data_IF_974341026362
#
_entry.id   IF_974341026362
#
_cell.length_a   1.000
_cell.length_b   1.000
_cell.length_c   1.000
_cell.angle_alpha   90.00
_cell.angle_beta   90.00
_cell.angle_gamma   90.00
#
_symmetry.space_group_name_H-M   'P 1'
#
loop_
_entity.id
_entity.type
_entity.pdbx_description
1 polymer ?
#
# COMPACT_ATOMS: atom_id res chain seq x y z
N UNK A 1 -10.54 -2.89 13.48
CA UNK A 1 -10.38 -2.27 14.26
C UNK A 1 -10.45 -0.92 14.79
N UNK A 2 -10.45 -0.33 13.86
CA UNK A 2 -10.70 1.42 14.05
C UNK A 2 -11.85 1.94 15.20
N UNK A 3 -13.58 1.31 14.60
CA UNK A 3 -14.50 1.51 15.04
C UNK A 3 -14.08 0.56 16.23
N UNK A 4 -14.02 -0.04 17.22
CA UNK A 4 -13.65 -0.82 18.26
C UNK A 4 -13.13 0.25 18.84
N UNK A 5 -11.63 0.73 18.46
CA UNK A 5 -11.16 1.23 19.15
C UNK A 5 -12.10 3.15 19.52
N UNK A 6 -12.52 3.15 18.60
CA UNK A 6 -13.60 4.33 18.75
C UNK A 6 -14.26 4.71 19.74
N UNK A 7 -15.37 3.03 19.82
CA UNK A 7 -15.92 2.60 20.77
C UNK A 7 -15.59 2.77 22.30
N UNK A 8 -14.07 1.90 22.77
CA UNK A 8 -13.93 1.90 24.04
C UNK A 8 -12.58 3.14 24.17
N UNK A 9 -13.15 4.20 23.27
CA UNK A 9 -12.47 5.61 23.71
C UNK A 9 -13.56 6.99 24.01
N UNK A 10 -14.83 6.11 24.08
CA UNK A 10 -15.80 6.96 24.15
C UNK A 10 -16.05 7.78 25.58
N UNK A 11 -15.88 7.22 26.45
CA UNK A 11 -16.13 8.11 28.03
C UNK A 11 -14.86 8.81 28.37
N UNK A 12 -13.43 8.79 27.36
CA UNK A 12 -12.44 9.53 27.14
C UNK A 12 -12.13 10.96 26.69
N UNK A 13 -12.25 11.86 27.77
CA UNK A 13 -12.21 13.14 27.34
C UNK A 13 -11.28 13.72 27.23
N UNK A 14 -10.01 13.69 27.17
CA UNK A 14 -9.04 13.77 26.39
C UNK A 14 -8.48 13.18 25.00
N UNK A 15 -9.34 12.36 24.58
CA UNK A 15 -9.10 11.51 23.07
C UNK A 15 -10.52 12.21 22.33
N UNK A 16 -11.11 13.21 22.69
CA UNK A 16 -12.36 13.34 22.51
C UNK A 16 -11.87 14.55 20.71
N UNK A 17 -11.30 15.04 20.58
CA UNK A 17 -10.53 15.71 19.61
C UNK A 17 -10.27 14.20 18.11
N UNK A 18 -9.25 13.54 19.03
CA UNK A 18 -8.72 12.42 18.56
C UNK A 18 -9.58 11.56 17.57
N UNK A 19 -10.97 11.36 18.35
CA UNK A 19 -11.90 10.82 17.46
C UNK A 19 -12.07 11.21 16.47
N UNK A 20 -13.17 12.77 16.61
CA UNK A 20 -13.84 13.00 15.74
C UNK A 20 -12.67 13.22 14.69
N UNK A 21 -11.69 13.59 14.71
CA UNK A 21 -10.60 13.12 13.45
C UNK A 21 -10.40 12.19 12.43
N UNK A 22 -10.78 11.49 13.22
CA UNK A 22 -10.64 9.89 12.64
C UNK A 22 -12.40 9.75 12.54
N UNK A 23 -13.02 10.47 12.89
CA UNK A 23 -14.74 9.65 12.45
C UNK A 23 -14.83 10.91 11.44
N UNK A 24 -13.99 11.79 11.17
CA UNK A 24 -14.55 12.34 9.75
C UNK A 24 -13.32 11.91 8.70
N UNK A 25 -12.24 11.34 9.30
CA UNK A 25 -11.70 10.96 7.98
C UNK A 25 -12.97 9.53 7.33
N UNK A 26 -13.20 8.65 8.29
CA UNK A 26 -13.68 7.57 8.16
C UNK A 26 -15.14 7.87 7.50
N UNK A 27 -15.47 9.23 7.36
CA UNK A 27 -17.08 9.73 6.59
C UNK A 27 -16.24 9.50 5.13
N UNK A 28 -15.35 10.71 5.01
CA UNK A 28 -14.64 10.67 3.51
C UNK A 28 -13.84 9.24 3.22
N UNK A 29 -13.41 8.62 3.95
CA UNK A 29 -12.63 7.77 3.27
C UNK A 29 -13.17 6.71 1.54
N UNK A 30 -14.59 6.75 2.04
CA UNK A 30 -15.37 6.24 0.59
C UNK A 30 -15.25 7.31 -0.94
N UNK A 31 -14.81 8.54 -0.36
CA UNK A 31 -15.08 9.42 -1.50
C UNK A 31 -13.36 9.57 -1.93
N UNK A 32 -12.38 9.68 -0.77
CA UNK A 32 -10.67 9.21 -0.98
C UNK A 32 -10.57 7.87 -1.70
N UNK A 33 -11.07 6.91 -1.16
CA UNK A 33 -11.00 5.62 -2.45
C UNK A 33 -11.32 5.95 -3.69
N UNK A 34 -12.53 6.75 -4.12
CA UNK A 34 -12.55 6.91 -5.44
C UNK A 34 -11.62 7.63 -6.21
N UNK A 35 -11.27 8.65 -5.53
CA UNK A 35 -10.18 9.78 -6.14
C UNK A 35 -8.74 9.04 -6.17
N UNK A 36 -8.92 8.23 -5.63
CA UNK A 36 -7.47 7.24 -5.59
C UNK A 36 -7.80 6.31 -6.57
N UNK A 37 -8.28 5.34 -7.08
CA UNK A 37 -8.88 4.16 -8.22
C UNK A 37 -8.52 5.42 -9.37
N UNK A 38 -8.73 6.53 -9.46
CA UNK A 38 -8.37 7.11 -10.77
C UNK A 38 -6.51 7.16 -10.98
N UNK A 39 -5.75 7.13 -10.05
CA UNK A 39 -4.54 6.88 -10.37
C UNK A 39 -4.00 5.47 -10.75
N UNK A 40 -5.27 4.41 -11.14
CA UNK A 40 -5.00 2.90 -11.86
C UNK A 40 -4.29 3.30 -12.89
N UNK A 41 -4.05 3.88 -14.29
CA UNK A 41 -3.52 4.08 -15.68
C UNK A 41 -1.94 4.75 -14.80
N UNK A 42 -1.91 5.06 -14.19
CA UNK A 42 -0.21 5.79 -13.70
C UNK A 42 0.34 4.50 -12.75
N UNK A 43 -0.39 3.97 -12.08
CA UNK A 43 0.26 2.76 -11.50
C UNK A 43 0.58 1.55 -12.46
N UNK A 44 -0.24 1.34 -13.45
CA UNK A 44 -0.47 0.25 -14.31
C UNK A 44 0.99 0.98 -15.35
N UNK A 45 1.18 1.93 -15.45
CA UNK A 45 2.61 2.62 -16.53
C UNK A 45 3.84 2.44 -15.61
N UNK A 46 3.51 2.49 -14.12
CA UNK A 46 4.57 2.43 -12.99
C UNK A 46 4.96 0.88 -13.10
N UNK A 47 4.21 0.14 -13.10
CA UNK A 47 4.86 -1.40 -13.09
C UNK A 47 5.13 -1.54 -14.09
N UNK A 48 4.60 -1.67 -15.45
CA UNK A 48 5.48 -2.00 -16.68
C UNK A 48 6.94 -1.61 -17.26
N UNK A 49 7.48 -0.63 -15.89
CA UNK A 49 9.10 -0.67 -15.52
C UNK A 49 9.42 -1.76 -15.55
N UNK A 50 8.57 -2.91 -14.18
CA UNK A 50 9.54 -3.54 -13.57
C UNK A 50 8.85 -4.85 -13.75
N UNK A 51 7.87 -5.35 -15.13
CA UNK A 51 7.60 -6.50 -15.62
C UNK A 51 8.51 -7.84 -15.58
N UNK A 52 9.85 -7.39 -15.94
CA UNK A 52 10.93 -8.15 -16.12
C UNK A 52 11.70 -8.83 -14.82
N UNK A 53 11.35 -8.21 -13.77
CA UNK A 53 12.22 -8.14 -12.67
C UNK A 53 11.94 -9.18 -12.17
N UNK A 54 12.88 -10.10 -11.17
CA UNK A 54 12.90 -11.64 -10.41
C UNK A 54 12.44 -11.38 -9.19
N UNK A 55 12.42 -10.13 -8.26
CA UNK A 55 12.55 -10.11 -6.81
C UNK A 55 11.94 -8.49 -6.81
N UNK A 56 11.32 -7.78 -6.32
CA UNK A 56 10.43 -6.79 -5.41
C UNK A 56 10.95 -6.69 -3.88
N UNK A 57 11.55 -5.82 -2.97
CA UNK A 57 11.54 -5.92 -2.25
C UNK A 57 10.74 -3.91 -1.90
N UNK A 58 9.51 -4.40 -0.91
CA UNK A 58 8.77 -3.23 0.09
C UNK A 58 9.35 -3.07 1.12
N UNK A 59 9.19 -1.49 1.41
CA UNK A 59 10.09 -1.24 2.30
C UNK A 59 9.05 -0.47 3.60
N UNK A 60 8.36 -0.89 4.49
CA UNK A 60 7.32 -0.23 5.29
C UNK A 60 8.03 0.33 6.89
N UNK A 61 7.61 1.15 7.53
CA UNK A 61 7.85 1.35 8.77
C UNK A 61 6.17 2.16 9.53
N UNK A 62 6.14 2.10 10.73
CA UNK A 62 5.23 2.93 11.83
C UNK A 62 4.10 1.87 11.33
N UNK A 63 2.72 2.37 11.08
CA UNK A 63 1.60 1.70 10.43
C UNK A 63 1.51 1.55 8.89
N UNK A 64 3.19 1.43 8.16
CA UNK A 64 2.78 1.09 6.42
C UNK A 64 3.45 -0.14 6.79
N UNK A 65 4.19 -0.43 7.50
CA UNK A 65 4.79 -2.56 7.90
C UNK A 65 4.23 -3.24 7.69
N UNK A 66 2.61 -3.23 8.32
CA UNK A 66 1.50 -4.06 8.19
C UNK A 66 1.16 -4.21 6.72
N UNK A 67 1.22 -2.54 6.21
CA UNK A 67 0.56 -2.93 4.81
C UNK A 67 2.03 -3.74 3.78
N UNK A 68 3.05 -3.34 3.91
CA UNK A 68 4.11 -3.54 3.35
C UNK A 68 3.77 -5.50 3.37
N UNK A 69 4.24 -5.72 4.36
CA UNK A 69 3.82 -7.90 4.68
C UNK A 69 3.05 -7.98 3.90
N UNK A 70 1.80 -7.46 3.83
CA UNK A 70 0.15 -7.89 3.53
C UNK A 70 0.26 -8.02 1.80
N UNK A 71 1.00 -6.50 1.52
CA UNK A 71 1.54 -6.30 0.12
C UNK A 71 2.26 -7.22 -0.22
N UNK A 72 3.54 -7.90 0.22
CA UNK A 72 4.56 -8.87 0.02
C UNK A 72 3.90 -10.41 -0.78
N UNK A 73 2.86 -10.45 0.40
CA UNK A 73 2.03 -11.65 0.45
C UNK A 73 1.06 -11.93 -0.81
N UNK A 74 0.58 -10.71 -0.73
CA UNK A 74 -0.13 -10.50 -2.92
C UNK A 74 0.11 -11.05 -3.51
N UNK A 75 1.48 -10.11 -3.28
CA UNK A 75 2.41 -10.17 -5.29
C UNK A 75 2.99 -11.64 -5.27
N UNK A 76 3.35 -12.43 -3.92
CA UNK A 76 4.36 -13.63 -4.07
C UNK A 76 2.77 -14.26 -4.28
N UNK A 77 1.74 -14.20 -4.00
CA UNK A 77 0.35 -15.37 -4.27
C UNK A 77 0.29 -15.15 -5.64
N UNK A 78 -0.01 -14.09 -6.08
CA UNK A 78 -0.61 -14.04 -7.61
C UNK A 78 0.29 -13.33 -8.59
N UNK A 79 1.52 -12.76 -8.53
CA UNK A 79 2.64 -12.60 -9.52
C UNK A 79 3.85 -13.71 -9.64
N UNK A 80 3.74 -14.65 -8.50
CA UNK A 80 5.26 -15.50 -8.32
C UNK A 80 6.58 -14.50 -8.57
N UNK A 81 6.15 -13.29 -7.94
CA UNK A 81 7.69 -13.00 -7.58
C UNK A 81 8.56 -13.21 -6.50
N UNK A 82 9.44 -13.08 -6.65
CA UNK A 82 9.79 -12.75 -5.08
C UNK A 82 9.56 -11.90 -4.40
N UNK A 83 8.84 -11.61 -3.66
CA UNK A 83 8.84 -10.14 -2.80
C UNK A 83 8.88 -10.54 -1.43
N UNK A 84 9.30 -9.81 -0.56
CA UNK A 84 9.83 -9.03 0.67
C UNK A 84 9.84 -8.04 1.04
N UNK A 85 9.12 -7.84 2.63
CA UNK A 85 8.67 -6.60 3.07
C UNK A 85 9.83 -6.27 4.28
N UNK A 86 10.67 -5.30 4.19
CA UNK A 86 11.39 -5.13 5.34
C UNK A 86 11.03 -3.77 5.75
N UNK A 87 11.63 -3.39 7.55
CA UNK A 87 11.65 -1.78 7.83
C UNK A 87 12.29 -0.94 6.98
N UNK A 88 11.89 0.25 7.09
CA UNK A 88 12.41 1.52 6.20
C UNK A 88 13.83 1.16 5.72
N UNK A 89 14.63 1.35 5.01
CA UNK A 89 15.87 1.33 4.27
C UNK A 89 16.17 2.24 2.90
N UNK A 90 15.18 2.97 3.29
CA UNK A 90 15.34 4.41 2.42
C UNK A 90 16.50 5.05 1.83
N UNK A 91 17.09 5.61 2.61
CA UNK A 91 18.32 6.03 2.79
C UNK A 91 19.52 5.61 1.99
N UNK A 92 19.55 3.30 2.83
CA UNK A 92 20.51 2.71 2.36
C UNK A 92 20.68 2.65 0.63
N UNK A 93 19.14 2.42 0.36
CA UNK A 93 19.28 2.51 -1.26
C UNK A 93 19.89 3.48 -2.06
N UNK A 94 19.19 4.60 -1.59
CA UNK A 94 19.70 5.70 -2.27
C UNK A 94 20.93 6.04 -2.19
N UNK A 95 21.70 5.69 -0.99
CA UNK A 95 23.23 6.03 -1.26
C UNK A 95 23.89 4.89 -2.02
N UNK A 96 23.40 3.26 -2.26
CA UNK A 96 23.86 2.26 -3.58
C UNK A 96 22.74 2.85 -4.74
N UNK A 97 22.46 3.61 -5.07
CA UNK A 97 22.32 4.33 -6.14
C UNK A 97 21.16 3.38 -6.81
N UNK A 98 20.63 3.64 -5.78
CA UNK A 98 19.16 2.53 -6.10
C UNK A 98 17.69 3.93 -5.98
N UNK A 99 17.17 3.31 -7.33
CA UNK A 99 15.69 4.06 -7.92
C UNK A 99 14.93 3.68 -6.97
N UNK A 100 14.44 3.53 -5.70
CA UNK A 100 13.03 3.16 -5.71
C UNK A 100 11.52 3.79 -6.24
N UNK A 101 11.02 3.55 -6.20
CA UNK A 101 9.72 4.07 -6.27
C UNK A 101 8.58 4.16 -4.53
N UNK A 102 7.89 5.03 -4.75
CA UNK A 102 8.27 5.51 -3.55
C UNK A 102 6.30 6.02 -3.01
N UNK A 103 5.14 5.48 -2.58
CA UNK A 103 4.36 5.74 -2.47
C UNK A 103 4.08 6.70 -1.46
N UNK A 104 3.47 8.05 -1.46
CA UNK A 104 3.49 8.75 -0.86
C UNK A 104 2.46 9.79 -0.62
N UNK A 105 2.32 10.89 0.16
CA UNK A 105 1.25 11.46 0.35
C UNK A 105 1.91 12.84 -0.81
N UNK A 106 0.26 13.18 -1.43
CA UNK A 106 0.84 14.28 -2.67
C UNK A 106 1.53 15.31 -1.75
N UNK A 107 2.39 16.03 -2.98
CA UNK A 107 3.47 17.36 -2.32
C UNK A 107 4.04 16.88 -1.19
N UNK A 108 4.63 15.51 -1.10
CA UNK A 108 5.48 15.23 -0.04
C UNK A 108 6.71 15.57 -0.51
N UNK A 109 7.28 16.18 0.45
CA UNK A 109 9.20 16.87 -0.07
C UNK A 109 10.09 16.06 0.84
N UNK A 110 10.20 15.19 1.34
CA UNK A 110 10.76 14.05 1.63
C UNK A 110 11.53 13.36 0.32
N UNK A 111 10.40 12.61 -0.29
CA UNK A 111 10.72 12.02 -1.70
C UNK A 111 10.92 12.65 -3.00
N UNK A 112 12.50 13.21 -3.35
CA UNK A 112 12.24 14.09 -4.67
C UNK A 112 12.15 13.59 -5.81
N UNK A 113 11.53 14.21 -7.03
CA UNK A 113 11.65 13.00 -7.97
C UNK A 113 12.80 13.39 -8.95
N UNK A 114 13.65 13.85 -8.40
CA UNK A 114 15.09 13.44 -9.48
C UNK A 114 15.70 12.13 -9.18
N UNK A 115 15.23 11.85 -6.84
CA UNK A 115 15.70 10.18 -6.81
C UNK A 115 15.03 9.30 -7.05
N UNK A 116 13.44 9.65 -6.80
CA UNK A 116 12.65 8.29 -6.99
C UNK A 116 11.44 8.76 -8.23
N UNK A 117 10.99 7.44 -8.02
CA UNK A 117 9.45 7.08 -9.02
C UNK A 117 8.67 7.38 -7.91
N UNK A 118 7.74 8.56 -8.04
CA UNK A 118 6.37 8.29 -6.77
C UNK A 118 5.22 8.28 -7.52
N UNK A 119 4.23 7.81 -6.74
CA UNK A 119 3.12 7.19 -6.57
C UNK A 119 2.13 8.04 -5.60
N UNK A 120 1.81 9.32 -6.08
CA UNK A 120 0.98 10.51 -5.14
C UNK A 120 -0.35 9.90 -4.47
N UNK A 121 -0.74 9.29 -3.56
CA UNK A 121 -2.01 9.11 -2.74
C UNK A 121 -2.12 10.15 -2.02
N UNK A 122 -3.89 10.27 -2.11
CA UNK A 122 -4.30 11.18 -0.79
C UNK A 122 -4.30 11.48 0.34
N UNK A 123 -4.13 12.15 1.48
CA UNK A 123 -3.57 12.29 2.60
C UNK A 123 -5.03 11.72 3.54
N UNK A 124 -4.87 11.42 4.69
CA UNK A 124 -5.84 10.91 5.64
C UNK A 124 -5.37 10.76 6.91
N UNK A 125 -6.38 10.82 7.89
CA UNK A 125 -5.60 10.34 9.27
C UNK A 125 -4.88 9.42 9.60
N UNK A 126 -3.91 9.47 9.93
CA UNK A 126 -2.50 8.90 10.11
C UNK A 126 -2.91 6.86 10.41
N UNK A 127 -4.13 6.87 10.94
CA UNK A 127 -4.61 5.62 11.68
C UNK A 127 -5.76 4.94 10.18
N UNK A 128 -5.82 6.18 9.50
CA UNK A 128 -6.38 5.48 7.95
C UNK A 128 -5.48 5.21 6.99
N UNK A 129 -4.58 6.03 6.81
CA UNK A 129 -3.34 6.34 6.10
C UNK A 129 -3.25 4.57 5.23
N UNK A 130 -2.90 3.45 5.85
CA UNK A 130 -2.62 2.16 5.81
C UNK A 130 -3.69 1.48 4.52
N UNK A 131 -5.07 2.19 4.83
CA UNK A 131 -6.16 1.73 4.03
C UNK A 131 -5.94 2.05 2.92
N UNK A 132 -5.82 3.27 2.76
CA UNK A 132 -5.62 3.82 1.04
C UNK A 132 -4.53 3.73 0.48
N UNK A 133 -3.15 3.06 1.26
CA UNK A 133 -2.29 2.81 0.78
C UNK A 133 -2.11 1.22 -0.04
N UNK A 134 -2.89 0.14 1.09
CA UNK A 134 -3.17 -0.82 0.47
C UNK A 134 -3.96 -0.86 -0.79
N UNK A 135 -4.87 -0.13 -1.73
CA UNK A 135 -5.26 -0.46 -2.72
C UNK A 135 -4.39 -0.33 -3.83
N UNK A 136 -3.07 0.76 -3.50
CA UNK A 136 -1.54 0.72 -4.60
C UNK A 136 -1.29 -0.36 -4.58
N UNK A 137 -1.23 -1.14 -3.60
CA UNK A 137 -0.13 -2.09 -3.15
C UNK A 137 -0.97 -3.48 -3.91
N UNK A 138 -2.16 -3.26 -3.99
CA UNK A 138 -3.58 -4.03 -4.41
C UNK A 138 -2.97 -4.04 -6.09
N UNK A 139 -3.61 -2.79 -6.75
CA UNK A 139 -3.45 -2.67 -8.14
C UNK A 139 -1.98 -2.46 -8.73
N UNK A 140 -0.92 -2.59 -7.95
CA UNK A 140 0.48 -2.74 -7.95
C UNK A 140 0.33 -4.74 -8.46
N UNK A 141 -0.06 -5.50 -7.45
CA UNK A 141 -0.15 -6.81 -7.45
C UNK A 141 -0.83 -7.34 -8.34
N UNK A 142 -1.99 -6.34 -8.85
CA UNK A 142 -2.80 -6.84 -9.98
C UNK A 142 -1.77 -6.51 -11.31
N UNK A 143 -1.67 -4.98 -11.56
CA UNK A 143 -1.00 -5.02 -13.06
C UNK A 143 0.01 -6.12 -12.59
N UNK A 144 1.24 -6.43 -12.32
CA UNK A 144 1.93 -7.19 -12.72
C UNK A 144 2.14 -8.18 -13.40
N UNK A 145 1.70 -9.55 -12.63
CA UNK A 145 0.63 -10.60 -13.46
C UNK A 145 0.40 -10.34 -14.81
N UNK A 146 -1.40 -9.35 -14.46
CA UNK A 146 -1.28 -9.29 -16.10
C UNK A 146 -0.61 -8.85 -17.05
N UNK A 147 0.71 -7.95 -16.97
CA UNK A 147 1.31 -7.67 -17.90
C UNK A 147 2.21 -8.86 -18.18
N UNK A 148 2.51 -10.11 -17.51
CA UNK A 148 2.75 -11.41 -17.20
C UNK A 148 1.82 -12.13 -18.44
N UNK A 149 0.56 -11.64 -18.61
CA UNK A 149 -0.24 -12.77 -19.38
C UNK A 149 -0.84 -13.57 -18.11
N UNK A 150 -1.13 -13.88 -16.69
CA UNK A 150 -1.23 -14.53 -15.83
C UNK A 150 -2.86 -14.18 -15.53
N UNK A 151 -3.53 -15.36 -15.36
CA UNK A 151 -4.89 -15.03 -14.76
C UNK A 151 -5.24 -14.83 -13.11
N UNK A 152 -5.13 -13.71 -12.70
CA UNK A 152 -5.50 -13.22 -11.08
C UNK A 152 -6.66 -13.58 -10.49
N UNK A 153 -7.38 -13.92 -11.43
CA UNK A 153 -8.69 -14.94 -10.68
C UNK A 153 -8.33 -16.14 -9.95
N UNK A 154 -7.25 -16.71 -10.69
CA UNK A 154 -6.99 -18.02 -10.22
C UNK A 154 -5.72 -18.53 -10.12
N UNK A 155 -5.11 -18.22 -8.62
CA UNK A 155 -3.76 -17.61 -8.34
C UNK A 155 -3.57 -19.34 -7.81
N UNK A 156 -2.13 -20.29 -9.01
CA UNK A 156 -1.79 -21.34 -8.52
C UNK A 156 -1.57 -21.59 -7.26
N UNK A 157 -2.00 -22.87 -6.41
CA UNK A 157 -1.49 -23.41 -5.67
C UNK A 157 -2.47 -22.86 -4.29
N UNK A 158 -3.39 -21.98 -4.32
CA UNK A 158 -4.30 -21.14 -3.78
C UNK A 158 -6.05 -21.52 -3.49
N UNK A 159 -6.19 -22.01 -2.75
CA UNK A 159 -7.78 -22.05 -2.23
C UNK A 159 -7.79 -20.67 -1.82
N UNK A 160 -9.69 -20.48 -2.20
CA UNK A 160 -10.06 -19.12 -1.27
C UNK A 160 -10.43 -19.56 0.29
N UNK A 161 -10.67 -20.86 0.56
CA UNK A 161 -10.25 -21.25 2.06
C UNK A 161 -9.98 -21.73 2.28
N UNK A 162 -9.27 -22.09 3.38
CA UNK A 162 -8.50 -23.82 3.99
C UNK A 162 -9.35 -24.18 4.76
N UNK A 163 -10.58 -25.13 4.46
CA UNK A 163 -11.53 -25.61 5.41
C UNK A 163 -11.31 -26.74 5.71
N UNK A 164 -10.07 -27.58 5.41
CA UNK A 164 -9.19 -28.63 5.89
C UNK A 164 -7.81 -28.85 6.74
N UNK A 165 -7.03 -29.06 7.58
CA UNK A 165 -6.24 -29.41 8.59
C UNK A 165 -5.20 -29.94 7.45
#
# INVERSE_FOLDING_TARGET
>A
MVMFALALSEDRSSKSQRRIDIMEGLANISEQTKEFLKLDQDIKKCCMKFKDLKSLLLLGRGNQHATALEDALKIKEISYLYCEAHLNAYNQVIARNGRPIVICNTDDLEFPRDRTDRVEVPRTVDALQGLLNVISLQLVAYWLPVAEGLNVDFPRNLAKSVTVE
#
